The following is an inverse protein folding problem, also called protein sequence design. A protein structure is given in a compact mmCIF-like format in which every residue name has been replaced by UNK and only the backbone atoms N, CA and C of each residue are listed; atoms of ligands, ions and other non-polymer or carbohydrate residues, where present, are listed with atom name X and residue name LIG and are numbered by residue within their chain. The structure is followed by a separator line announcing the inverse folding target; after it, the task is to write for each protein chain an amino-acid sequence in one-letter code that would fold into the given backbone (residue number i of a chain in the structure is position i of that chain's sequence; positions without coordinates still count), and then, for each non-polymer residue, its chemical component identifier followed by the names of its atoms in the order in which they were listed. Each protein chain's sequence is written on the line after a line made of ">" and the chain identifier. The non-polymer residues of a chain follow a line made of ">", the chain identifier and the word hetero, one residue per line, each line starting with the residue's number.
data_IF_617751703425
#
_entry.id   IF_617751703425
#
_cell.length_a   1.000
_cell.length_b   1.000
_cell.length_c   1.000
_cell.angle_alpha   90.00
_cell.angle_beta   90.00
_cell.angle_gamma   90.00
#
_symmetry.space_group_name_H-M   'P 1'
#
loop_
_entity.id
_entity.type
_entity.pdbx_description
1 polymer ?
#
# COMPACT_ATOMS: atom_id res chain seq x y z
N UNK A 1 20.94 2.37 -7.17
CA UNK A 1 20.92 2.84 -7.98
C UNK A 1 21.58 4.01 -7.65
N UNK A 2 21.42 4.31 -8.66
CA UNK A 2 21.32 5.55 -8.94
C UNK A 2 20.85 6.23 -8.46
N UNK A 3 21.22 6.16 -7.89
CA UNK A 3 20.01 7.28 -8.05
C UNK A 3 19.96 8.65 -8.26
N UNK A 4 20.69 9.12 -8.73
CA UNK A 4 20.21 10.91 -8.67
C UNK A 4 18.91 11.20 -8.75
N UNK A 5 18.51 10.08 -9.21
CA UNK A 5 16.97 10.18 -9.08
C UNK A 5 16.22 10.03 -7.65
N UNK A 6 16.75 9.73 -7.09
CA UNK A 6 16.56 9.64 -5.57
C UNK A 6 15.56 10.56 -5.14
N UNK A 7 15.73 11.74 -5.36
CA UNK A 7 15.08 13.23 -5.21
C UNK A 7 13.85 13.07 -5.36
N UNK A 8 13.50 11.85 -6.90
CA UNK A 8 11.79 11.51 -7.45
C UNK A 8 11.79 10.70 -6.30
N UNK A 9 12.34 9.97 -6.15
CA UNK A 9 11.52 8.74 -4.94
C UNK A 9 11.08 9.09 -3.24
N UNK A 10 11.71 10.46 -3.23
CA UNK A 10 11.25 10.98 -2.06
C UNK A 10 10.58 11.97 -2.16
N UNK A 11 9.55 11.81 -1.27
CA UNK A 11 8.12 12.80 -1.70
C UNK A 11 8.25 13.79 -0.85
N UNK A 12 8.28 15.29 -1.22
CA UNK A 12 8.21 16.01 -0.23
C UNK A 12 7.04 16.69 0.79
N UNK A 13 6.06 15.62 0.71
CA UNK A 13 5.34 15.80 1.80
C UNK A 13 5.00 14.05 1.83
N UNK A 14 4.07 14.11 3.41
CA UNK A 14 3.13 12.88 3.73
C UNK A 14 2.36 12.70 2.72
N UNK A 15 1.93 11.35 2.41
CA UNK A 15 0.71 10.95 1.53
C UNK A 15 1.01 10.87 0.17
N UNK A 16 2.16 10.82 -0.11
CA UNK A 16 2.82 11.34 -1.80
C UNK A 16 3.03 9.99 -2.20
N UNK A 17 4.06 8.79 -1.44
CA UNK A 17 4.57 8.40 -1.96
C UNK A 17 3.63 6.49 -0.95
N UNK A 18 3.58 6.07 -1.30
CA UNK A 18 3.50 4.55 -0.79
C UNK A 18 4.23 3.52 -1.01
N UNK A 19 4.13 2.79 0.02
CA UNK A 19 5.21 1.23 -0.56
C UNK A 19 4.08 0.16 -0.09
N UNK A 20 3.75 -0.34 -0.96
CA UNK A 20 2.26 -1.61 -0.13
C UNK A 20 2.93 -2.88 -0.45
N UNK A 21 3.01 -3.39 0.91
CA UNK A 21 3.17 -5.23 0.73
C UNK A 21 1.79 -5.94 1.55
N UNK A 22 1.87 -7.30 1.09
CA UNK A 22 1.16 -7.68 1.61
C UNK A 22 1.78 -9.43 2.17
N UNK A 23 1.22 -9.80 3.19
CA UNK A 23 1.98 -10.51 4.17
C UNK A 23 0.94 -11.79 4.24
N UNK A 24 1.50 -12.95 3.90
CA UNK A 24 0.33 -14.19 4.78
C UNK A 24 0.98 -15.03 3.50
N UNK A 25 -0.35 -16.42 3.35
CA UNK A 25 -1.06 -16.43 4.62
C UNK A 25 -1.07 -16.84 5.55
N UNK A 26 -1.58 -16.23 6.41
CA UNK A 26 -1.33 -16.69 7.95
C UNK A 26 -2.66 -17.35 8.54
N UNK A 27 -2.38 -18.09 9.71
CA UNK A 27 -3.98 -19.30 10.26
C UNK A 27 -4.77 -18.13 10.11
N UNK A 28 -6.37 -18.73 9.70
CA UNK A 28 -7.13 -17.72 9.62
C UNK A 28 -7.98 -17.74 11.06
N UNK A 29 -8.35 -16.19 11.22
CA UNK A 29 -8.48 -15.71 12.37
C UNK A 29 -9.89 -15.90 12.25
N UNK A 30 -10.66 -15.39 12.98
CA UNK A 30 -12.04 -15.75 13.92
C UNK A 30 -12.75 -14.99 12.86
N UNK A 31 -12.32 -13.86 11.99
CA UNK A 31 -13.09 -12.92 11.04
C UNK A 31 -12.79 -13.85 9.57
N UNK A 32 -11.91 -14.58 9.67
CA UNK A 32 -11.72 -15.34 8.23
C UNK A 32 -10.23 -14.59 7.56
N UNK A 33 -9.79 -13.74 8.20
CA UNK A 33 -8.64 -12.90 7.85
C UNK A 33 -7.50 -13.57 7.39
N UNK A 34 -6.65 -13.60 6.82
CA UNK A 34 -6.17 -14.62 6.68
C UNK A 34 -4.18 -13.68 6.04
N UNK A 35 -4.23 -12.13 5.51
CA UNK A 35 -3.10 -11.33 4.89
C UNK A 35 -3.90 -10.23 5.84
N UNK A 36 -2.30 -9.94 5.84
CA UNK A 36 -1.75 -8.58 6.29
C UNK A 36 -1.44 -7.55 5.30
N UNK A 37 -2.31 -6.44 5.22
CA UNK A 37 -1.77 -5.17 4.10
C UNK A 37 -1.38 -4.36 5.22
N UNK A 38 0.17 -4.13 4.39
CA UNK A 38 0.63 -3.08 4.71
C UNK A 38 1.32 -1.84 3.87
N UNK A 39 0.63 -0.45 4.29
CA UNK A 39 1.29 0.50 3.87
C UNK A 39 2.13 1.52 4.11
N UNK A 40 3.22 1.73 3.95
CA UNK A 40 4.63 2.66 4.58
C UNK A 40 4.61 3.87 3.83
N UNK A 41 4.12 4.68 4.46
CA UNK A 41 4.19 6.23 3.85
C UNK A 41 6.39 6.36 3.80
N UNK A 42 6.57 6.58 2.68
CA UNK A 42 7.69 6.54 1.79
C UNK A 42 8.38 8.08 2.62
N UNK A 43 7.67 9.24 2.99
CA UNK A 43 8.81 10.63 3.41
C UNK A 43 8.55 10.07 5.17
N UNK A 44 7.56 9.92 5.73
CA UNK A 44 7.90 10.10 7.36
C UNK A 44 8.18 8.16 8.21
N UNK A 45 7.96 7.45 6.93
CA UNK A 45 7.81 5.81 7.72
C UNK A 45 6.43 5.38 8.26
N UNK A 46 5.68 6.30 7.90
CA UNK A 46 4.25 6.14 8.90
C UNK A 46 3.62 5.02 8.01
N UNK A 47 3.07 4.06 9.39
CA UNK A 47 2.48 2.68 8.47
C UNK A 47 1.19 2.76 9.01
N UNK A 48 0.04 2.19 7.77
CA UNK A 48 -1.07 2.22 8.04
C UNK A 48 -1.11 0.45 7.91
N UNK A 49 -2.11 0.14 8.60
CA UNK A 49 -1.94 -2.29 8.10
C UNK A 49 -3.66 -2.01 8.30
N UNK A 50 -3.80 -3.45 7.65
CA UNK A 50 -5.52 -3.82 7.48
C UNK A 50 -5.03 -5.27 7.19
N UNK A 51 -6.23 -6.15 7.86
CA UNK A 51 -6.72 -7.25 8.27
C UNK A 51 -7.70 -7.47 6.73
N UNK A 52 -6.79 -8.72 5.85
CA UNK A 52 -7.31 -8.86 4.78
C UNK A 52 -8.01 -10.37 4.55
N UNK A 53 -9.29 -10.82 3.88
CA UNK A 53 -9.33 -12.09 4.22
C UNK A 53 -8.79 -12.97 2.80
N UNK A 54 -8.27 -12.06 2.07
CA UNK A 54 -8.17 -12.75 0.66
C UNK A 54 -7.32 -11.52 0.18
N UNK A 55 -5.92 -12.26 -0.94
CA UNK A 55 -4.89 -11.38 -1.53
C UNK A 55 -5.16 -10.12 -2.49
N UNK A 56 -5.97 -10.09 -3.01
CA UNK A 56 -6.41 -9.78 -4.33
C UNK A 56 -6.78 -8.66 -4.00
N UNK A 57 -5.94 -7.79 -5.44
CA UNK A 57 -5.55 -6.54 -5.56
C UNK A 57 -6.93 -5.73 -5.11
N UNK A 58 -8.14 -5.71 -5.46
CA UNK A 58 -9.40 -5.23 -5.29
C UNK A 58 -9.82 -4.77 -3.58
N UNK A 59 -9.83 -5.74 -2.58
CA UNK A 59 -10.04 -5.22 -1.20
C UNK A 59 -8.80 -4.48 -0.55
N UNK A 60 -8.02 -4.63 -0.88
CA UNK A 60 -6.51 -3.83 -0.84
C UNK A 60 -6.94 -2.28 -1.23
N UNK A 61 -6.95 -2.51 -2.30
CA UNK A 61 -7.32 -1.10 -3.06
C UNK A 61 -8.18 -0.58 -2.73
N UNK A 62 -9.23 -0.92 -2.33
CA UNK A 62 -11.09 -0.36 -1.61
C UNK A 62 -10.12 0.18 -0.41
N UNK A 63 -9.31 -0.70 0.64
CA UNK A 63 -8.58 -0.29 1.74
C UNK A 63 -7.88 1.20 1.47
N UNK A 64 -7.25 1.17 0.52
CA UNK A 64 -6.52 2.22 0.38
C UNK A 64 -7.15 3.64 -0.08
N UNK A 65 -8.31 3.60 -0.67
CA UNK A 65 -9.18 4.60 -1.07
C UNK A 65 -9.62 5.16 -0.50
N UNK A 66 -10.48 4.22 0.60
CA UNK A 66 -11.72 4.33 2.01
C UNK A 66 -10.87 5.01 3.29
N UNK A 67 -10.15 4.26 3.60
CA UNK A 67 -8.68 4.50 4.68
C UNK A 67 -7.60 5.30 4.60
N UNK A 68 -7.00 4.77 3.63
CA UNK A 68 -5.60 5.76 3.60
C UNK A 68 -5.33 6.80 2.58
N UNK A 69 -6.03 6.72 1.83
CA UNK A 69 -5.95 8.42 0.80
C UNK A 69 -7.16 9.02 1.42
N UNK A 70 -8.11 8.74 1.95
CA UNK A 70 -9.21 9.31 2.40
C UNK A 70 -8.21 10.23 3.15
N UNK A 71 -7.54 9.79 4.35
CA UNK A 71 -6.83 10.45 5.31
C UNK A 71 -5.62 11.60 5.02
N UNK A 72 -4.79 10.75 4.11
CA UNK A 72 -3.66 11.39 3.48
C UNK A 72 -3.75 12.16 2.03
N UNK A 73 -5.25 12.21 1.59
CA UNK A 73 -5.11 12.49 -0.06
C UNK A 73 -4.69 11.42 -1.10
N UNK A 74 -4.82 11.74 -2.61
CA UNK A 74 -4.30 10.87 -3.40
C UNK A 74 -3.09 11.24 -3.29
N UNK A 75 -2.49 10.04 -3.42
CA UNK A 75 -0.65 9.97 -3.57
C UNK A 75 -0.63 10.06 -5.20
N UNK A 76 1.21 10.43 -5.25
CA UNK A 76 1.85 11.05 -6.52
C UNK A 76 2.05 9.35 -7.01
N UNK A 77 2.28 8.21 -6.21
CA UNK A 77 2.62 7.17 -6.82
C UNK A 77 2.79 6.10 -5.93
N UNK A 78 2.56 4.75 -6.28
CA UNK A 78 2.90 3.85 -5.10
C UNK A 78 3.44 2.53 -5.53
N UNK A 79 3.86 1.75 -4.69
CA UNK A 79 4.91 1.18 -5.29
C UNK A 79 4.87 -0.25 -4.65
N UNK A 80 4.74 -1.57 -5.27
CA UNK A 80 4.13 -2.65 -5.27
C UNK A 80 5.36 -3.59 -5.26
N UNK A 81 5.76 -4.74 -4.62
CA UNK A 81 6.81 -5.72 -4.99
C UNK A 81 5.98 -6.62 -5.95
N UNK A 82 4.39 -7.21 -5.94
CA UNK A 82 4.20 -7.67 -6.73
C UNK A 82 2.97 -6.63 -8.04
N UNK A 83 3.80 -5.81 -8.70
CA UNK A 83 2.63 -5.14 -9.15
C UNK A 83 1.98 -5.35 -9.92
N UNK A 84 1.96 -6.22 -11.03
CA UNK A 84 0.86 -6.87 -12.24
C UNK A 84 -0.02 -7.19 -11.49
N UNK A 85 -0.48 -7.68 -9.83
CA UNK A 85 -1.80 -7.03 -9.25
C UNK A 85 -2.39 -6.31 -8.87
N UNK A 86 -1.59 -5.11 -9.29
CA UNK A 86 -2.46 -3.47 -9.18
C UNK A 86 -2.60 -2.83 -10.41
N UNK A 87 -1.94 -3.69 -11.29
CA UNK A 87 -2.23 -3.26 -13.17
C UNK A 87 -3.69 -2.91 -12.96
N UNK A 88 -4.29 -1.73 -13.66
CA UNK A 88 -5.78 -1.31 -13.68
C UNK A 88 -6.55 -1.13 -12.93
N UNK A 89 -5.95 -1.22 -11.29
CA UNK A 89 -6.85 -0.94 -10.02
C UNK A 89 -6.79 0.35 -9.63
N UNK A 90 -5.33 1.33 -9.99
CA UNK A 90 -5.35 2.49 -10.13
C UNK A 90 -5.00 3.48 -11.20
N UNK A 91 -5.55 3.06 -12.47
CA UNK A 91 -5.23 3.99 -13.35
C UNK A 91 -6.69 4.50 -13.47
#
# INVERSE_FOLDING_TARGET
>A
MHEPYRAATRPPLPGRGWSIDLAGPFPRDEDGNKYLAVAVDCLTKWVEAKLLKSKHAFPTAEWLYQDVFARWGKPDWIRTDNGTEWEGVFS
#
